data_IF_546849206571
#
_entry.id   IF_546849206571
#
_cell.length_a   1.000
_cell.length_b   1.000
_cell.length_c   1.000
_cell.angle_alpha   90.00
_cell.angle_beta   90.00
_cell.angle_gamma   90.00
#
_symmetry.space_group_name_H-M   'P 1'
#
loop_
_entity.id
_entity.type
_entity.pdbx_description
1 polymer ?
#
# COMPACT_ATOMS: atom_id res chain seq x y z
N UNK A 1 -4.81 -13.72 -14.67
CA UNK A 1 -3.90 -12.87 -13.32
C UNK A 1 -3.62 -11.07 -14.05
N UNK A 2 -3.65 -10.41 -13.11
CA UNK A 2 -3.53 -8.95 -13.26
C UNK A 2 -2.44 -8.37 -12.56
N UNK A 3 -1.85 -7.41 -12.89
CA UNK A 3 -0.68 -6.79 -12.17
C UNK A 3 -1.02 -5.29 -11.98
N UNK A 4 -0.56 -4.36 -11.21
CA UNK A 4 -0.50 -3.02 -10.76
C UNK A 4 1.06 -2.63 -10.03
N UNK A 5 1.25 -1.45 -10.26
CA UNK A 5 2.12 -0.71 -9.97
C UNK A 5 1.99 0.67 -9.10
N UNK A 6 2.64 0.45 -7.70
CA UNK A 6 2.02 2.04 -7.40
C UNK A 6 3.42 2.84 -6.88
N UNK A 7 3.81 4.38 -7.23
CA UNK A 7 4.45 5.12 -6.60
C UNK A 7 4.17 5.99 -5.69
N UNK A 8 4.44 5.67 -4.46
CA UNK A 8 3.93 6.67 -3.45
C UNK A 8 5.34 7.86 -2.92
N UNK A 9 4.78 8.93 -2.89
CA UNK A 9 5.80 9.84 -2.52
C UNK A 9 5.58 10.29 -0.87
N UNK A 10 6.41 10.56 -0.39
CA UNK A 10 6.09 10.46 1.25
C UNK A 10 5.84 11.71 1.90
N UNK A 11 6.61 12.69 0.88
CA UNK A 11 6.68 13.73 1.28
C UNK A 11 7.87 14.75 2.52
N UNK A 12 7.02 15.25 2.81
CA UNK A 12 8.34 15.71 3.78
C UNK A 12 10.20 15.01 3.98
N UNK A 13 9.51 13.99 4.59
CA UNK A 13 10.44 12.58 4.86
C UNK A 13 11.67 12.62 3.33
N UNK A 14 10.76 13.04 2.19
CA UNK A 14 11.65 12.20 0.98
C UNK A 14 11.84 10.99 0.56
N UNK A 15 10.81 10.64 1.19
CA UNK A 15 11.28 8.70 1.16
C UNK A 15 10.11 8.52 -0.38
N UNK A 16 10.02 7.80 -1.67
CA UNK A 16 9.60 7.12 -1.93
C UNK A 16 9.32 5.35 -1.72
N UNK A 17 8.05 5.07 -1.90
CA UNK A 17 7.59 4.06 -1.62
C UNK A 17 7.23 3.26 -3.25
N UNK A 18 7.73 1.89 -3.55
CA UNK A 18 7.67 1.66 -4.95
C UNK A 18 6.79 -0.28 -4.66
N UNK A 19 5.54 -0.50 -5.25
CA UNK A 19 5.04 -1.53 -4.53
C UNK A 19 4.52 -2.20 -6.23
N UNK A 20 4.52 -3.21 -6.23
CA UNK A 20 4.30 -4.10 -7.33
C UNK A 20 3.25 -5.12 -7.01
N UNK A 21 1.90 -5.14 -7.23
CA UNK A 21 1.22 -6.02 -6.91
C UNK A 21 0.48 -7.11 -8.29
N UNK A 22 0.12 -8.11 -7.74
CA UNK A 22 0.12 -9.02 -8.51
C UNK A 22 -0.77 -9.96 -8.37
N UNK A 23 -2.04 -10.16 -8.57
CA UNK A 23 -3.71 -10.74 -8.09
C UNK A 23 -3.74 -11.80 -9.41
N UNK A 24 -4.26 -13.05 -8.50
CA UNK A 24 -4.83 -14.58 -9.04
C UNK A 24 -5.77 -14.10 -8.97
N UNK A 25 -6.39 -15.18 -9.34
CA UNK A 25 -8.13 -15.39 -9.74
C UNK A 25 -9.08 -15.33 -8.51
N UNK A 26 -8.57 -15.97 -7.29
CA UNK A 26 -9.01 -15.82 -6.35
C UNK A 26 -8.81 -14.38 -5.18
N UNK A 27 -8.71 -13.62 -5.78
CA UNK A 27 -8.22 -12.02 -5.11
C UNK A 27 -6.95 -12.53 -3.94
N UNK A 28 -6.75 -13.24 -4.14
CA UNK A 28 -5.29 -13.02 -3.07
C UNK A 28 -4.01 -12.22 -4.05
N UNK A 29 -3.52 -11.29 -3.74
CA UNK A 29 -2.55 -10.51 -4.26
C UNK A 29 -1.09 -10.58 -3.55
N UNK A 30 -0.59 -10.81 -4.53
CA UNK A 30 1.09 -10.99 -3.67
C UNK A 30 1.81 -9.66 -4.10
N UNK A 31 2.71 -9.02 -3.00
CA UNK A 31 3.07 -7.62 -2.92
C UNK A 31 4.66 -8.03 -2.93
N UNK A 32 5.47 -7.13 -3.70
CA UNK A 32 6.91 -6.74 -3.35
C UNK A 32 6.59 -4.89 -3.25
N UNK A 33 7.23 -5.08 -1.97
CA UNK A 33 7.72 -3.89 -1.53
C UNK A 33 8.64 -2.84 -1.57
N UNK A 34 9.59 -2.08 -2.36
CA UNK A 34 10.30 -1.39 -2.06
C UNK A 34 10.49 -0.02 -1.63
N UNK A 35 11.40 0.40 -0.81
CA UNK A 35 11.93 1.95 -0.48
C UNK A 35 13.00 2.30 0.23
N UNK A 36 13.61 3.30 0.19
CA UNK A 36 15.06 3.30 1.54
C UNK A 36 14.15 3.99 2.42
N UNK A 37 13.25 4.08 3.21
CA UNK A 37 12.45 3.86 4.08
C UNK A 37 12.80 2.85 5.28
N UNK A 38 13.76 2.75 6.04
CA UNK A 38 13.91 1.58 7.25
C UNK A 38 12.87 1.07 7.49
N UNK A 39 11.63 1.56 7.43
CA UNK A 39 10.67 1.20 8.07
C UNK A 39 10.07 -0.29 6.97
N UNK A 40 10.32 0.60 6.11
CA UNK A 40 9.37 0.09 5.23
C UNK A 40 10.15 -1.58 4.66
N UNK A 41 11.33 -1.86 5.20
CA UNK A 41 12.18 -3.08 4.91
C UNK A 41 11.85 -4.07 5.35
N UNK A 42 11.31 -3.33 6.76
CA UNK A 42 10.25 -4.95 7.63
C UNK A 42 8.85 -4.77 7.06
N UNK A 43 8.55 -3.95 6.68
CA UNK A 43 7.04 -3.93 6.31
C UNK A 43 7.36 -5.03 5.14
N UNK A 44 8.07 -5.01 4.36
CA UNK A 44 8.58 -5.65 2.72
C UNK A 44 8.21 -6.94 3.05
N UNK A 45 9.46 -7.37 4.29
CA UNK A 45 9.34 -8.96 4.54
C UNK A 45 8.28 -9.63 4.92
N UNK A 46 7.24 -8.29 5.79
CA UNK A 46 5.91 -9.30 6.25
C UNK A 46 5.07 -9.45 5.25
N UNK A 47 4.84 -8.40 4.77
CA UNK A 47 3.60 -8.21 4.13
C UNK A 47 3.94 -8.42 2.39
N UNK A 48 3.52 -9.65 2.19
CA UNK A 48 3.97 -10.06 0.85
C UNK A 48 2.84 -10.72 0.28
N UNK A 49 1.55 -11.08 0.82
CA UNK A 49 0.40 -11.69 0.10
C UNK A 49 -0.34 -10.82 0.85
N UNK A 50 -1.74 -10.40 0.27
CA UNK A 50 -3.47 -10.26 1.20
C UNK A 50 -4.59 -10.85 0.61
N UNK A 51 -5.62 -10.67 0.58
CA UNK A 51 -6.74 -10.87 0.28
C UNK A 51 -7.24 -9.84 -0.08
N UNK A 52 -7.63 -9.12 -0.96
CA UNK A 52 -8.10 -7.79 -1.71
C UNK A 52 -9.25 -7.63 -1.15
N UNK A 53 -10.50 -8.72 -0.91
CA UNK A 53 -11.53 -8.25 -0.71
C UNK A 53 -11.84 -7.96 0.98
N UNK A 54 -10.94 -8.54 1.89
CA UNK A 54 -10.00 -8.73 3.22
C UNK A 54 -9.64 -7.12 4.00
N UNK A 55 -9.12 -6.33 2.61
CA UNK A 55 -8.08 -5.01 2.80
C UNK A 55 -9.30 -4.33 2.29
N UNK A 56 -10.22 -4.46 1.21
CA UNK A 56 -10.43 -3.30 0.67
C UNK A 56 -12.08 -2.95 1.26
N UNK A 57 -12.81 -3.91 1.63
CA UNK A 57 -14.45 -4.30 2.00
C UNK A 57 -14.47 -4.30 3.50
N UNK A 58 -13.19 -3.96 4.51
CA UNK A 58 -13.30 -4.02 5.75
C UNK A 58 -12.97 -2.42 6.48
N UNK A 59 -12.96 -2.41 7.52
CA UNK A 59 -12.53 -1.23 8.50
C UNK A 59 -11.29 -0.93 8.29
N UNK A 60 -10.64 0.82 8.21
CA UNK A 60 -9.53 0.90 7.78
C UNK A 60 -8.37 -0.21 8.55
N UNK A 61 -8.78 0.17 9.98
CA UNK A 61 -8.10 -0.74 11.08
C UNK A 61 -7.66 -1.93 11.01
N UNK A 62 -8.59 -2.97 10.39
CA UNK A 62 -8.60 -4.34 10.74
C UNK A 62 -8.42 -4.91 9.33
N UNK A 63 -7.83 -4.72 7.99
CA UNK A 63 -6.84 -5.36 7.09
C UNK A 63 -5.32 -5.58 7.40
N UNK A 64 -5.10 -6.69 6.56
CA UNK A 64 -3.19 -6.64 7.10
C UNK A 64 -2.64 -5.78 7.00
N UNK A 65 -3.06 -4.86 5.57
CA UNK A 65 -1.83 -3.75 5.47
C UNK A 65 -1.99 -3.33 6.48
N UNK A 66 -2.91 -2.34 7.48
CA UNK A 66 -2.99 -1.95 8.13
C UNK A 66 -2.46 -2.16 9.71
N UNK A 67 -2.32 -3.49 9.42
CA UNK A 67 -1.60 -4.14 10.49
C UNK A 67 -0.13 -4.47 11.06
N UNK A 68 0.36 -4.26 9.69
CA UNK A 68 1.54 -4.73 9.59
C UNK A 68 1.99 -3.32 9.74
N UNK A 69 1.49 -2.28 8.73
CA UNK A 69 1.78 -0.90 9.14
C UNK A 69 2.33 -0.47 10.69
N UNK A 70 0.94 -0.76 11.24
CA UNK A 70 0.98 -0.30 12.85
C UNK A 70 2.01 -0.99 13.46
N UNK A 71 2.68 -2.42 12.82
CA UNK A 71 3.55 -2.96 13.80
C UNK A 71 4.91 -2.25 13.86
N UNK A 72 5.27 -1.48 12.54
CA UNK A 72 6.58 -1.40 12.16
C UNK A 72 6.60 0.22 12.07
N UNK A 73 5.87 0.98 11.30
CA UNK A 73 5.82 2.51 11.28
C UNK A 73 5.37 3.27 12.34
N UNK A 74 6.19 4.08 12.33
CA UNK A 74 6.06 5.41 14.06
C UNK A 74 5.78 6.01 13.05
N UNK A 75 5.06 6.35 12.17
CA UNK A 75 4.53 7.75 11.63
C UNK A 75 2.75 7.53 11.12
N UNK A 76 2.36 7.52 11.88
CA UNK A 76 0.33 7.07 11.64
C UNK A 76 0.42 8.39 10.58
N UNK A 77 0.72 9.46 9.76
CA UNK A 77 0.48 9.84 8.37
C UNK A 77 1.15 9.77 7.18
N UNK A 78 2.01 8.71 7.28
CA UNK A 78 2.81 7.95 5.82
C UNK A 78 1.57 7.74 5.17
N UNK A 79 1.70 8.12 3.86
CA UNK A 79 0.63 7.83 2.80
C UNK A 79 0.76 6.58 1.98
N UNK A 80 2.04 6.00 2.27
CA UNK A 80 2.14 4.01 2.01
C UNK A 80 0.95 3.32 2.45
N UNK A 81 0.65 3.50 3.36
CA UNK A 81 -0.60 2.52 3.43
C UNK A 81 -1.86 2.99 2.86
N UNK A 82 -1.87 3.63 2.73
CA UNK A 82 -3.13 3.99 1.36
C UNK A 82 -2.65 3.38 0.56
N UNK A 83 -1.59 4.20 -0.56
CA UNK A 83 -0.86 4.07 -2.09
C UNK A 83 -0.62 2.32 -2.01
N UNK A 84 -0.45 1.60 -0.71
CA UNK A 84 -0.61 0.34 -0.82
C UNK A 84 -2.10 -0.49 -1.37
N UNK A 85 -3.04 0.38 -0.55
CA UNK A 85 -4.36 -0.28 -0.71
C UNK A 85 -5.08 0.00 -1.70
N UNK A 86 -4.45 1.06 -2.25
CA UNK A 86 -4.74 2.06 -3.59
C UNK A 86 -4.31 0.42 -4.67
N UNK A 87 -2.87 0.30 -5.21
CA UNK A 87 -2.26 -0.98 -5.16
C UNK A 87 -2.73 -1.64 -5.82
N UNK A 88 -3.06 -2.49 -4.40
CA UNK A 88 -4.14 -3.86 -4.40
C UNK A 88 -5.53 -3.52 -5.32
N UNK A 89 -6.23 -2.76 -4.86
CA UNK A 89 -7.17 -2.67 -5.36
C UNK A 89 -7.42 -2.52 -6.88
N UNK A 90 -6.53 -1.97 -7.93
CA UNK A 90 -6.38 -1.84 -8.97
C UNK A 90 -6.09 -3.19 -9.52
N UNK A 91 -4.72 -3.83 -8.88
CA UNK A 91 -4.36 -5.03 -9.15
C UNK A 91 -5.87 -6.10 -9.25
N UNK A 92 -6.54 -6.02 -8.30
CA UNK A 92 -7.63 -7.08 -8.01
C UNK A 92 -9.01 -6.55 -9.30
N UNK A 93 -8.86 -5.91 -9.52
CA UNK A 93 -9.70 -5.22 -10.60
C UNK A 93 -11.01 -4.46 -9.66
N UNK A 94 -10.63 -4.18 -8.70
CA UNK A 94 -11.91 -3.36 -7.58
C UNK A 94 -12.29 -1.67 -8.11
N UNK A 95 -11.39 -1.28 -8.61
CA UNK A 95 -11.08 0.03 -8.84
C UNK A 95 -10.45 0.47 -10.26
N UNK A 96 -10.26 1.69 -11.08
CA UNK A 96 -9.56 2.00 -12.09
C UNK A 96 -8.44 2.52 -11.63
N UNK A 97 -7.35 2.65 -12.58
CA UNK A 97 -5.94 2.93 -12.09
C UNK A 97 -6.26 4.30 -12.55
N UNK A 98 -5.93 5.43 -11.24
CA UNK A 98 -6.11 7.00 -11.32
C UNK A 98 -4.80 7.58 -9.97
N UNK A 99 -3.83 8.84 -10.81
CA UNK A 99 -3.54 9.28 -9.77
C UNK A 99 -4.49 10.31 -8.61
N UNK A 100 -4.12 9.72 -7.90
CA UNK A 100 -4.42 10.09 -5.79
C UNK A 100 -2.57 11.25 -5.78
N UNK A 101 -3.73 12.47 -4.93
CA UNK A 101 -2.79 13.34 -4.70
C UNK A 101 -2.98 14.45 -3.29
N UNK A 102 -2.25 15.02 -2.64
CA UNK A 102 -2.14 15.37 -1.61
C UNK A 102 -1.76 16.87 -2.05
N UNK A 103 -1.84 17.48 -1.52
CA UNK A 103 -1.37 19.19 -1.72
C UNK A 103 -1.99 20.07 -0.54
N UNK A 104 -0.46 20.23 0.16
CA UNK A 104 -0.93 20.66 1.98
C UNK A 104 0.31 21.94 1.76
N UNK A 105 -0.99 22.87 2.36
CA UNK A 105 -0.04 24.41 2.47
C UNK A 105 -0.33 24.95 3.60
N UNK A 106 0.55 25.79 4.17
CA UNK A 106 0.09 26.37 5.29
C UNK A 106 0.02 28.06 5.33
N UNK A 107 -0.96 28.37 5.84
CA UNK A 107 -2.18 29.60 5.57
C UNK A 107 -1.28 30.51 7.03
#
# INVERSE_FOLDING_TARGET
MAMATGVIHAGVCGFTINVKAVSDDDHKVQLEITSDCPNYHKIAKELTEVDAYKEIFNKPHMGRVYEVFAKYSPHSSCPGVSGILKTVEVAAGLALPQIANMIITKE
#
